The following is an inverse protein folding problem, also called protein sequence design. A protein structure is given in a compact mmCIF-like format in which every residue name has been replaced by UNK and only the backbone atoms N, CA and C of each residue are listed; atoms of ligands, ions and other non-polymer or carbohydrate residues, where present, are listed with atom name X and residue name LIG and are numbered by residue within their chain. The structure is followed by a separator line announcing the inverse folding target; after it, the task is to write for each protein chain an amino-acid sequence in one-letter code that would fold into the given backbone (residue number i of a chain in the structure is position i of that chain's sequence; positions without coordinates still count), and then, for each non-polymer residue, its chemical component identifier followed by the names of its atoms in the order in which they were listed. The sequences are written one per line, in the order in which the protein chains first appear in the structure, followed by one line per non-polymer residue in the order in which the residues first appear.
data_IF_760083792917
#
_entry.id   IF_760083792917
#
_cell.length_a   1.000
_cell.length_b   1.000
_cell.length_c   1.000
_cell.angle_alpha   90.00
_cell.angle_beta   90.00
_cell.angle_gamma   90.00
#
_symmetry.space_group_name_H-M   'P 1'
#
loop_
_entity.id
_entity.type
_entity.pdbx_description
1 polymer ?
#
# COMPACT_ATOMS: atom_id res chain seq x y z
N UNK A 1 28.89 -0.57 5.29
CA UNK A 1 28.06 -0.40 5.13
C UNK A 1 27.08 -0.02 4.00
N UNK A 2 26.24 0.35 3.99
CA UNK A 2 25.61 0.23 2.57
C UNK A 2 24.66 1.70 2.86
N UNK A 3 24.48 2.35 3.82
CA UNK A 3 24.01 3.57 3.75
C UNK A 3 23.60 4.37 2.30
N UNK A 4 24.97 4.42 1.85
CA UNK A 4 24.90 5.25 0.47
C UNK A 4 24.46 3.97 -0.40
N UNK A 5 24.37 3.07 -0.50
CA UNK A 5 23.58 1.99 -1.60
C UNK A 5 22.08 2.32 -1.33
N UNK A 6 21.58 2.81 -0.12
CA UNK A 6 20.07 2.85 0.27
C UNK A 6 20.02 4.24 -0.43
N UNK A 7 21.03 4.98 0.11
CA UNK A 7 20.99 6.23 -0.77
C UNK A 7 20.44 6.58 -2.58
N UNK A 8 21.13 5.76 -2.65
CA UNK A 8 20.82 5.61 -4.50
C UNK A 8 19.45 5.15 -4.35
N UNK A 9 18.56 4.39 -3.89
CA UNK A 9 17.18 3.57 -4.08
C UNK A 9 16.24 4.65 -4.83
N UNK A 10 15.71 4.32 -5.51
CA UNK A 10 14.62 5.37 -6.03
C UNK A 10 13.61 4.98 -5.01
N UNK A 11 12.64 6.57 -4.52
CA UNK A 11 11.82 6.63 -3.83
C UNK A 11 12.20 7.49 -2.48
N UNK A 12 11.39 6.37 -1.75
CA UNK A 12 11.82 7.39 0.04
C UNK A 12 13.54 6.62 0.43
N UNK A 13 14.21 8.19 0.60
CA UNK A 13 15.48 7.88 1.27
C UNK A 13 15.43 7.93 2.91
N UNK A 14 15.85 6.72 2.99
CA UNK A 14 15.72 6.61 4.87
C UNK A 14 16.64 7.02 5.73
N UNK A 15 17.41 8.05 5.52
CA UNK A 15 18.42 9.33 6.08
C UNK A 15 17.57 9.88 7.26
N UNK A 16 18.05 9.92 8.26
CA UNK A 16 17.26 10.68 9.72
C UNK A 16 16.52 12.58 8.88
N UNK A 17 17.39 13.11 8.04
CA UNK A 17 16.39 14.04 7.38
C UNK A 17 15.21 14.05 6.07
N UNK A 18 15.74 12.93 5.59
CA UNK A 18 15.09 12.25 4.62
C UNK A 18 13.54 11.61 5.11
N UNK A 19 13.70 11.05 6.31
CA UNK A 19 12.64 10.22 6.92
C UNK A 19 11.85 11.13 7.22
N UNK A 20 11.94 12.31 7.86
CA UNK A 20 10.88 13.73 8.15
C UNK A 20 10.57 14.39 7.00
N UNK A 21 11.45 14.42 6.28
CA UNK A 21 10.70 14.99 5.00
C UNK A 21 9.51 14.19 4.39
N UNK A 22 9.91 12.75 4.43
CA UNK A 22 9.11 12.12 3.29
C UNK A 22 7.97 11.55 4.43
N UNK A 23 8.06 11.52 5.44
CA UNK A 23 7.13 11.55 7.07
C UNK A 23 6.13 12.26 6.71
N UNK A 24 6.15 13.76 6.38
CA UNK A 24 5.78 15.06 6.65
C UNK A 24 4.82 15.26 5.22
N UNK A 25 5.53 14.77 3.93
CA UNK A 25 4.43 14.59 2.59
C UNK A 25 3.58 13.27 3.05
N UNK A 26 3.91 12.21 3.29
CA UNK A 26 2.91 11.33 3.27
C UNK A 26 1.83 11.63 3.96
N UNK A 27 2.22 12.40 5.70
CA UNK A 27 1.28 12.95 6.51
C UNK A 27 -0.07 13.79 5.43
N UNK A 28 0.71 14.65 4.69
CA UNK A 28 0.00 16.04 4.36
C UNK A 28 -1.19 15.37 3.29
N UNK A 29 -0.20 14.06 2.39
CA UNK A 29 -1.38 13.81 1.62
C UNK A 29 -2.23 12.49 1.81
N UNK A 30 -1.84 11.77 3.30
CA UNK A 30 -3.54 10.98 3.65
C UNK A 30 -4.27 11.93 3.54
N UNK A 31 -3.93 13.38 4.02
CA UNK A 31 -5.32 14.05 4.20
C UNK A 31 -6.60 14.15 2.82
N UNK A 32 -5.94 13.64 2.19
CA UNK A 32 -6.60 13.65 0.56
C UNK A 32 -6.87 12.02 0.51
N UNK A 33 -6.39 11.44 0.52
CA UNK A 33 -6.42 9.91 0.24
C UNK A 33 -7.91 9.36 1.09
N UNK A 34 -8.29 7.97 0.74
CA UNK A 34 -9.37 7.58 1.12
C UNK A 34 -8.88 6.21 1.72
N UNK A 35 -8.00 5.35 0.98
CA UNK A 35 -7.33 4.27 1.31
C UNK A 35 -5.73 4.70 0.85
N UNK A 36 -5.10 3.87 2.06
CA UNK A 36 -4.17 3.41 1.52
C UNK A 36 -3.55 2.19 1.19
N UNK A 37 -2.74 2.21 0.09
CA UNK A 37 -2.47 0.47 -0.60
C UNK A 37 -0.90 0.47 -0.06
N UNK A 38 -1.00 -0.50 0.57
CA UNK A 38 0.53 -0.55 0.66
C UNK A 38 1.13 -2.33 -0.05
N UNK A 39 1.94 -1.76 -0.84
CA UNK A 39 2.68 -2.79 -2.01
C UNK A 39 3.69 -3.50 -1.71
N UNK A 40 4.09 -4.69 -1.26
CA UNK A 40 4.49 -5.45 -0.26
C UNK A 40 4.98 -6.44 -1.74
N UNK A 41 6.09 -7.21 -1.93
CA UNK A 41 6.79 -8.24 -2.73
C UNK A 41 6.23 -9.69 -2.07
N UNK A 42 5.06 -10.39 -2.39
CA UNK A 42 4.84 -11.39 -2.19
C UNK A 42 5.72 -12.27 -1.64
N UNK A 43 6.99 -12.24 -2.42
CA UNK A 43 8.17 -13.50 -2.40
C UNK A 43 8.76 -13.42 -0.85
N UNK A 44 8.87 -11.70 -0.37
CA UNK A 44 9.24 -11.77 0.96
C UNK A 44 8.64 -10.43 1.34
N UNK A 45 7.44 -10.42 2.03
CA UNK A 45 6.51 -9.73 2.36
C UNK A 45 6.95 -8.99 3.78
N UNK A 46 7.70 -9.79 4.91
CA UNK A 46 8.18 -9.30 5.94
C UNK A 46 9.09 -8.10 5.75
N UNK A 47 10.20 -8.45 4.92
CA UNK A 47 11.38 -8.00 4.28
C UNK A 47 11.02 -6.64 3.02
N UNK A 48 9.85 -6.82 2.92
CA UNK A 48 9.65 -5.62 2.18
C UNK A 48 8.50 -4.77 2.97
N UNK A 49 8.07 -4.93 3.85
CA UNK A 49 7.09 -4.03 4.82
C UNK A 49 8.15 -2.97 5.82
N UNK A 50 7.61 -1.85 5.70
CA UNK A 50 8.65 -0.63 6.07
C UNK A 50 7.23 -0.51 7.45
N UNK A 51 7.93 -0.90 9.39
CA UNK A 51 7.17 -0.59 9.96
C UNK A 51 6.65 0.82 10.62
N UNK A 52 7.74 1.65 9.98
CA UNK A 52 7.18 2.84 9.96
C UNK A 52 6.41 3.49 9.64
N UNK A 53 5.67 2.87 8.04
CA UNK A 53 4.81 3.18 7.46
C UNK A 53 3.19 2.96 8.24
N UNK A 54 3.16 1.93 8.79
CA UNK A 54 1.98 1.24 9.40
C UNK A 54 2.05 2.12 10.62
N UNK A 55 2.55 3.25 11.41
CA UNK A 55 2.46 3.92 12.30
C UNK A 55 2.05 5.44 11.32
N UNK A 56 2.45 5.73 10.41
CA UNK A 56 2.30 7.12 9.53
C UNK A 56 0.99 6.63 9.09
N UNK A 57 0.62 5.81 8.81
CA UNK A 57 -0.61 5.82 7.91
C UNK A 57 -1.88 5.11 8.86
N UNK A 58 -1.74 5.32 10.26
CA UNK A 58 -2.39 5.40 11.49
C UNK A 58 -3.83 5.89 11.52
N UNK A 59 -5.20 5.16 11.24
CA UNK A 59 -6.30 5.80 11.01
C UNK A 59 -6.86 5.85 9.95
N UNK A 60 -6.31 5.42 8.97
CA UNK A 60 -6.42 5.44 7.30
C UNK A 60 -6.63 3.71 7.18
N UNK A 61 -8.21 3.62 6.71
CA UNK A 61 -8.07 2.50 5.86
C UNK A 61 -6.71 1.89 5.09
N UNK A 62 -6.55 0.66 4.97
CA UNK A 62 -5.12 0.00 4.84
C UNK A 62 -5.30 -1.53 4.47
N UNK A 63 -5.09 -1.22 2.80
CA UNK A 63 -4.60 -2.29 1.94
C UNK A 63 -4.08 -2.90 1.35
N UNK A 64 -3.31 -4.27 2.24
CA UNK A 64 -1.98 -5.03 1.71
C UNK A 64 -2.47 -5.53 0.22
N UNK A 65 -1.29 -4.82 -1.09
CA UNK A 65 -1.28 -5.61 -2.01
C UNK A 65 -0.05 -6.85 -2.05
N UNK A 66 0.40 -7.76 -2.21
CA UNK A 66 1.71 -8.50 -2.62
C UNK A 66 1.48 -8.74 -3.73
N UNK A 67 2.24 -8.43 -4.23
CA UNK A 67 3.02 -8.18 -5.59
C UNK A 67 4.01 -8.76 -6.25
N UNK A 68 3.88 -9.44 -6.92
CA UNK A 68 4.54 -10.32 -8.11
C UNK A 68 4.14 -12.12 -7.47
N UNK A 69 3.11 -11.86 -7.27
CA UNK A 69 2.42 -13.55 -6.92
C UNK A 69 2.68 -14.66 -7.48
N UNK A 70 2.67 -14.16 -9.04
CA UNK A 70 3.81 -15.13 -9.86
C UNK A 70 4.82 -15.60 -9.33
N UNK A 71 5.78 -15.30 -9.06
CA UNK A 71 7.06 -15.33 -8.56
C UNK A 71 7.15 -16.08 -7.34
N UNK A 72 5.88 -15.95 -6.49
CA UNK A 72 6.08 -16.68 -5.12
C UNK A 72 5.92 -17.74 -5.35
N UNK A 73 5.80 -18.90 -3.91
CA UNK A 73 5.36 -20.05 -3.40
C UNK A 73 3.64 -19.86 -3.12
N UNK A 74 2.96 -20.35 -3.63
CA UNK A 74 1.26 -20.17 -3.56
C UNK A 74 0.86 -20.87 -2.27
N UNK A 75 1.43 -21.29 -1.73
CA UNK A 75 0.56 -21.73 -0.33
C UNK A 75 1.63 -21.15 0.82
N UNK A 76 3.06 -20.46 0.28
CA UNK A 76 3.13 -18.87 1.42
C UNK A 76 2.58 -17.64 1.09
N UNK A 77 2.23 -17.44 0.18
CA UNK A 77 1.38 -16.58 -0.28
C UNK A 77 0.00 -16.86 0.56
N UNK A 78 -0.95 -17.91 0.14
CA UNK A 78 -2.16 -18.41 1.12
C UNK A 78 -1.68 -17.77 2.33
N UNK A 79 -0.52 -17.89 3.18
CA UNK A 79 -0.64 -17.84 4.92
C UNK A 79 -0.18 -16.67 5.22
N UNK A 80 0.37 -15.79 4.45
CA UNK A 80 0.75 -14.04 4.07
C UNK A 80 -0.63 -13.66 4.08
N UNK A 81 -1.44 -14.11 3.56
CA UNK A 81 -2.78 -13.23 3.09
C UNK A 81 -3.73 -13.72 4.26
N UNK A 82 -3.60 -15.26 4.91
CA UNK A 82 -4.52 -14.89 6.15
C UNK A 82 -4.09 -14.41 7.26
N UNK A 83 -2.46 -14.33 7.41
CA UNK A 83 -1.57 -13.65 8.29
C UNK A 83 -2.32 -11.85 8.67
N UNK A 84 -2.26 -11.35 7.68
CA UNK A 84 -3.00 -9.74 7.38
C UNK A 84 -3.89 -9.73 8.11
N UNK A 85 -4.78 -10.74 7.16
CA UNK A 85 -6.44 -10.77 7.26
C UNK A 85 -6.62 -11.01 9.22
N UNK A 86 -5.85 -12.19 9.85
CA UNK A 86 -6.02 -12.04 11.15
C UNK A 86 -5.61 -10.92 12.02
N UNK A 87 -5.11 -9.86 11.49
CA UNK A 87 -5.10 -9.03 12.43
C UNK A 87 -5.68 -7.79 11.82
N UNK A 88 -7.26 -7.93 10.76
CA UNK A 88 -7.76 -7.10 10.64
C UNK A 88 -7.41 -6.36 9.45
N UNK A 89 -6.39 -6.44 8.84
CA UNK A 89 -6.23 -6.14 7.34
C UNK A 89 -6.09 -6.46 6.14
N UNK A 90 -7.44 -6.18 5.47
CA UNK A 90 -7.05 -6.67 4.12
C UNK A 90 -6.20 -6.47 3.21
N UNK A 91 -5.76 -7.86 2.49
CA UNK A 91 -4.97 -8.26 1.98
C UNK A 91 -5.57 -9.00 0.64
N UNK A 92 -4.47 -8.50 -0.35
CA UNK A 92 -5.21 -9.30 -2.02
C UNK A 92 -3.96 -9.57 -2.79
N UNK A 93 -3.86 -10.71 -3.01
CA UNK A 93 -2.35 -10.91 -4.02
C UNK A 93 -2.00 -10.58 -5.46
N UNK A 94 -1.39 -10.02 -6.13
CA UNK A 94 -1.73 -9.14 -7.27
C UNK A 94 -0.34 -10.05 -8.47
N UNK A 95 -0.52 -9.71 -9.43
CA UNK A 95 0.70 -9.39 -10.23
C UNK A 95 0.63 -8.19 -11.06
N UNK A 96 0.68 -7.21 -10.78
CA UNK A 96 0.37 -5.91 -11.67
C UNK A 96 1.43 -5.60 -12.68
N UNK A 97 1.92 -6.51 -13.39
CA UNK A 97 2.69 -6.42 -14.51
C UNK A 97 1.67 -7.45 -15.63
N UNK A 98 0.76 -7.98 -15.04
CA UNK A 98 0.28 -9.30 -16.10
C UNK A 98 -1.64 -8.51 -15.37
N UNK A 99 -1.57 -7.96 -14.86
CA UNK A 99 -3.26 -7.50 -14.24
C UNK A 99 -3.52 -8.00 -13.57
N UNK A 100 -2.93 -9.51 -13.07
CA UNK A 100 -3.81 -10.25 -12.31
C UNK A 100 -4.23 -9.21 -10.67
N UNK A 101 -5.64 -10.17 -10.27
CA UNK A 101 -5.94 -9.82 -9.04
C UNK A 101 -6.16 -7.97 -9.16
N UNK A 102 -6.12 -7.14 -10.39
CA UNK A 102 -6.27 -6.18 -10.28
C UNK A 102 -7.93 -5.52 -9.65
N UNK A 103 -8.66 -6.43 -10.20
CA UNK A 103 -10.10 -6.34 -10.06
C UNK A 103 -10.46 -5.99 -8.46
N UNK A 104 -9.82 -7.63 -8.42
CA UNK A 104 -9.92 -7.86 -6.61
C UNK A 104 -9.53 -6.15 -5.92
N UNK A 105 -8.13 -5.94 -5.77
CA UNK A 105 -7.49 -4.85 -5.32
C UNK A 105 -8.75 -3.61 -5.55
N UNK A 106 -8.89 -3.44 -6.54
CA UNK A 106 -9.96 -1.95 -7.07
C UNK A 106 -11.00 -2.06 -6.33
N UNK A 107 -11.81 -3.17 -6.56
CA UNK A 107 -12.77 -3.66 -5.42
C UNK A 107 -12.69 -3.52 -4.40
N UNK A 108 -11.59 -4.14 -3.55
CA UNK A 108 -11.74 -3.53 -2.02
C UNK A 108 -11.12 -2.55 -1.54
N UNK A 109 -10.54 -1.42 -2.41
CA UNK A 109 -9.83 -0.22 -2.32
C UNK A 109 -11.31 0.11 -1.78
N UNK A 110 -12.17 0.53 -3.32
CA UNK A 110 -13.64 0.97 -2.83
C UNK A 110 -14.64 0.46 -2.00
N UNK A 111 -14.07 -0.61 -1.27
CA UNK A 111 -15.71 -1.10 -0.38
C UNK A 111 -14.77 -0.21 1.04
N UNK A 112 -13.19 -0.02 1.11
CA UNK A 112 -12.73 0.50 2.06
C UNK A 112 -12.88 2.07 2.64
N UNK A 113 -13.14 2.51 1.02
CA UNK A 113 -13.25 4.00 0.96
C UNK A 113 -14.89 4.00 0.91
N UNK A 114 -15.44 3.46 0.94
CA UNK A 114 -16.69 3.81 1.02
C UNK A 114 -17.75 4.44 1.71
N UNK A 115 -17.51 4.46 3.57
CA UNK A 115 -17.63 5.11 4.27
C UNK A 115 -17.36 6.85 4.11
N UNK A 116 -16.33 6.69 3.58
CA UNK A 116 -15.65 8.01 3.75
C UNK A 116 -16.65 9.04 2.00
N UNK A 117 -16.98 8.31 1.32
CA UNK A 117 -17.16 8.92 -0.10
C UNK A 117 -18.75 9.06 0.07
N UNK A 118 -19.56 7.75 0.80
CA UNK A 118 -21.03 8.25 1.05
C UNK A 118 -20.98 9.33 2.22
N UNK A 119 -20.25 10.24 3.25
CA UNK A 119 -20.17 10.74 3.78
C UNK A 119 -20.32 11.87 3.13
N UNK A 120 -18.99 12.13 1.90
CA UNK A 120 -18.96 12.98 1.22
C UNK A 120 -20.01 13.73 0.54
N UNK A 121 -20.73 12.33 -0.22
CA UNK A 121 -22.04 12.70 -1.12
C UNK A 121 -23.02 12.71 -0.14
N UNK A 122 -23.55 12.55 0.99
CA UNK A 122 -24.47 13.01 1.86
C UNK A 122 -24.01 14.66 2.17
N UNK A 123 -23.21 15.15 2.61
CA UNK A 123 -22.87 16.33 2.84
C UNK A 123 -22.79 17.51 1.79
N UNK A 124 -23.28 16.97 0.71
CA UNK A 124 -23.41 17.80 -0.91
C UNK A 124 -22.30 17.37 -1.74
N UNK A 125 -21.67 16.52 -1.40
CA UNK A 125 -20.85 16.52 -2.60
C UNK A 125 -20.65 15.80 -3.32
N UNK A 126 -20.32 15.67 -4.81
CA UNK A 126 -20.60 14.78 -6.26
C UNK A 126 -20.10 13.50 -5.87
N UNK A 127 -20.69 11.93 -6.15
CA UNK A 127 -20.23 10.85 -6.11
C UNK A 127 -18.91 10.89 -6.75
N UNK A 128 -17.57 10.47 -6.54
CA UNK A 128 -16.42 10.41 -6.87
C UNK A 128 -15.55 9.01 -6.98
N UNK A 129 -14.57 9.10 -7.80
CA UNK A 129 -14.23 7.14 -7.45
C UNK A 129 -12.91 7.19 -6.28
N UNK A 130 -12.56 6.56 -5.73
CA UNK A 130 -12.03 6.04 -4.44
C UNK A 130 -10.68 7.03 -4.51
N UNK A 131 -9.62 7.67 -4.05
CA UNK A 131 -8.89 8.18 -3.70
C UNK A 131 -7.67 7.51 -3.17
N UNK A 132 -6.59 6.93 -3.97
CA UNK A 132 -5.62 5.50 -3.33
C UNK A 132 -3.93 6.39 -2.85
N UNK A 133 -3.78 6.09 -1.87
CA UNK A 133 -2.41 6.31 -2.04
C UNK A 133 -1.52 5.08 -2.28
N UNK A 134 -0.67 4.77 -3.09
CA UNK A 134 0.18 3.54 -2.87
C UNK A 134 1.59 4.00 -2.16
N UNK A 135 1.80 2.98 -1.21
CA UNK A 135 3.09 3.04 -0.29
C UNK A 135 3.76 1.78 -0.68
N UNK A 136 5.29 1.89 -0.78
CA UNK A 136 5.88 0.65 -0.67
C UNK A 136 7.77 0.88 -1.14
N UNK A 137 8.53 0.21 -0.72
CA UNK A 137 9.66 1.06 -0.84
C UNK A 137 9.91 0.55 -2.12
N UNK A 138 11.38 0.41 -2.74
CA UNK A 138 11.66 0.12 -4.26
C UNK A 138 11.94 -1.08 -4.76
N UNK A 139 11.63 -1.36 -5.84
CA UNK A 139 11.30 -3.14 -6.64
C UNK A 139 9.76 -3.79 -6.40
N UNK A 140 9.40 -3.27 -5.64
CA UNK A 140 8.27 -3.73 -5.53
C UNK A 140 6.86 -3.91 -6.60
N UNK A 141 7.06 -2.95 -7.36
CA UNK A 141 6.62 -2.62 -8.96
C UNK A 141 5.34 -1.52 -8.54
N UNK A 142 5.14 -0.92 -7.97
CA UNK A 142 4.90 0.55 -7.39
C UNK A 142 4.56 1.00 -9.13
N UNK A 143 5.18 1.30 -9.62
CA UNK A 143 4.90 2.27 -10.79
C UNK A 143 4.38 1.78 -11.70
N UNK A 144 4.59 -0.29 -11.72
CA UNK A 144 3.64 -1.07 -12.69
C UNK A 144 2.30 -0.82 -12.43
N UNK A 145 1.68 -0.24 -10.56
CA UNK A 145 0.73 -0.31 -10.63
C UNK A 145 -0.24 0.83 -10.70
N UNK A 146 0.25 1.73 -10.90
CA UNK A 146 0.35 2.92 -11.42
C UNK A 146 0.03 3.69 -12.97
#
# INVERSE_FOLDING_TARGET
MDKETRNDLPGIQWFPGHMKKAQRLIEENLKLVDVVIELLDARIPASSANPMLAEIIKGKPRLIALNKSDLADAASTKRWLAYFRAQGIPAVAIDSVKGRGMKQLVAKAEELARPKTDRFVKNGGRPRAARCMILGIPNVGKSSLI
#
